data_IF_968162975951
#
_entry.id   IF_968162975951
#
_cell.length_a   1.000
_cell.length_b   1.000
_cell.length_c   1.000
_cell.angle_alpha   90.00
_cell.angle_beta   90.00
_cell.angle_gamma   90.00
#
_symmetry.space_group_name_H-M   'P 1'
#
loop_
_entity.id
_entity.type
_entity.pdbx_description
1 polymer ?
#
# COMPACT_ATOMS: atom_id res chain seq x y z
N UNK A 1 38.24 -16.12 10.54
CA UNK A 1 37.26 -15.61 9.71
C UNK A 1 35.85 -16.22 10.30
N UNK A 2 35.02 -15.40 10.95
CA UNK A 2 33.68 -16.25 11.44
C UNK A 2 32.92 -15.78 10.40
N UNK A 3 31.55 -17.23 10.98
CA UNK A 3 30.32 -16.80 10.02
C UNK A 3 29.07 -16.14 10.83
N UNK A 4 28.17 -15.18 10.68
CA UNK A 4 27.45 -14.68 11.22
C UNK A 4 26.12 -14.80 10.46
N UNK A 5 25.03 -14.56 11.49
CA UNK A 5 23.18 -15.10 10.73
C UNK A 5 22.83 -13.56 11.42
N UNK A 6 21.45 -13.27 10.51
CA UNK A 6 20.86 -12.52 11.43
C UNK A 6 19.96 -12.52 11.96
N UNK A 7 19.79 -12.03 13.36
CA UNK A 7 18.89 -12.23 14.17
C UNK A 7 17.15 -11.94 14.31
N UNK A 8 16.85 -11.16 12.86
CA UNK A 8 15.90 -10.17 12.87
C UNK A 8 15.72 -10.11 11.20
N UNK A 9 14.69 -10.25 10.34
CA UNK A 9 14.59 -10.76 9.09
C UNK A 9 15.56 -9.36 7.89
N UNK A 10 16.28 -9.76 7.56
CA UNK A 10 17.27 -8.64 6.43
C UNK A 10 16.38 -8.36 5.37
N UNK A 11 16.94 -7.44 4.64
CA UNK A 11 16.63 -6.71 3.63
C UNK A 11 17.02 -7.56 2.70
N UNK A 12 16.07 -7.55 1.32
CA UNK A 12 16.63 -8.57 0.13
C UNK A 12 16.01 -9.74 -0.27
N UNK A 13 15.08 -10.72 1.11
CA UNK A 13 14.79 -11.96 1.11
C UNK A 13 13.20 -11.82 0.39
N UNK A 14 12.89 -12.45 -0.53
CA UNK A 14 12.05 -12.70 -1.38
C UNK A 14 10.45 -12.27 -0.82
N UNK A 15 10.51 -13.02 0.48
CA UNK A 15 8.99 -14.07 1.15
C UNK A 15 8.95 -12.30 2.41
N UNK A 16 10.02 -11.68 2.52
CA UNK A 16 10.15 -10.59 3.59
C UNK A 16 8.77 -9.84 3.87
N UNK A 17 8.11 -8.98 2.39
CA UNK A 17 6.77 -8.23 2.37
C UNK A 17 5.80 -9.44 2.60
N UNK A 18 5.91 -10.08 2.11
CA UNK A 18 4.39 -11.26 2.49
C UNK A 18 4.43 -11.41 3.95
N UNK A 19 5.56 -12.07 4.51
CA UNK A 19 5.82 -12.13 5.90
C UNK A 19 5.56 -11.27 6.78
N UNK A 20 5.83 -9.86 6.64
CA UNK A 20 5.35 -8.66 7.52
C UNK A 20 4.17 -7.92 7.15
N UNK A 21 3.40 -8.29 6.05
CA UNK A 21 1.82 -8.21 5.69
C UNK A 21 1.23 -9.35 6.70
N UNK A 22 1.78 -10.44 6.38
CA UNK A 22 0.70 -11.63 7.55
C UNK A 22 0.63 -10.85 9.22
N UNK A 23 2.11 -10.91 9.27
CA UNK A 23 2.43 -9.43 10.70
C UNK A 23 1.17 -8.79 11.01
N UNK A 24 1.25 -7.78 10.48
CA UNK A 24 0.43 -6.71 10.32
C UNK A 24 -1.22 -7.00 9.97
N UNK A 25 -1.73 -7.78 9.46
CA UNK A 25 -2.58 -8.48 9.00
C UNK A 25 -3.35 -8.98 10.62
N UNK A 26 -2.36 -9.65 11.34
CA UNK A 26 -2.88 -10.21 12.31
C UNK A 26 -2.97 -9.74 13.79
N UNK A 27 -1.87 -8.50 14.20
CA UNK A 27 -2.09 -7.29 14.48
C UNK A 27 -3.32 -6.81 14.57
N UNK A 28 -3.62 -6.22 13.45
CA UNK A 28 -4.92 -4.88 13.35
C UNK A 28 -6.14 -5.77 12.47
N UNK A 29 -6.38 -6.54 12.59
CA UNK A 29 -7.18 -7.92 12.21
C UNK A 29 -9.12 -6.98 12.52
N UNK A 30 -9.05 -6.99 14.00
CA UNK A 30 -10.04 -6.33 14.17
C UNK A 30 -10.26 -4.84 13.56
N UNK A 31 -9.12 -3.96 13.53
CA UNK A 31 -9.55 -2.75 12.76
C UNK A 31 -9.68 -2.71 11.50
N UNK A 32 -9.42 -3.97 10.95
CA UNK A 32 -9.54 -3.91 9.74
C UNK A 32 -10.91 -4.46 9.13
N UNK A 33 -11.10 -5.09 10.19
CA UNK A 33 -12.79 -5.87 10.30
C UNK A 33 -13.76 -4.63 10.34
N UNK A 34 -13.78 -3.64 11.28
CA UNK A 34 -14.13 -2.49 11.83
C UNK A 34 -14.32 -1.51 10.45
N UNK A 35 -13.69 -1.62 9.11
CA UNK A 35 -13.51 -1.23 8.13
C UNK A 35 -13.02 0.32 8.69
N UNK A 36 -12.20 0.62 9.09
CA UNK A 36 -11.91 1.91 9.41
C UNK A 36 -9.94 2.17 9.19
N UNK A 37 -9.81 0.92 8.89
CA UNK A 37 -7.89 0.53 8.73
C UNK A 37 -7.89 -0.05 7.52
N UNK A 38 -6.89 0.20 6.62
CA UNK A 38 -6.31 -0.40 5.81
C UNK A 38 -4.87 -0.23 5.96
N UNK A 39 -3.78 -1.73 5.92
CA UNK A 39 -2.77 -1.95 5.76
C UNK A 39 -2.20 -2.58 4.77
N UNK A 40 -0.78 -1.71 4.56
CA UNK A 40 -0.14 -2.52 3.09
C UNK A 40 1.28 -2.12 3.34
N UNK A 41 2.32 -3.88 3.52
CA UNK A 41 3.10 -4.26 4.20
C UNK A 41 3.83 -3.01 5.20
N UNK A 42 4.49 -2.07 5.51
CA UNK A 42 4.82 -1.00 6.04
C UNK A 42 4.02 -0.06 6.28
N UNK A 43 2.61 0.70 5.73
CA UNK A 43 2.05 1.38 6.12
C UNK A 43 0.46 1.10 6.60
N UNK A 44 0.38 1.94 7.61
CA UNK A 44 -0.71 1.59 8.19
C UNK A 44 -1.88 3.17 7.96
N UNK A 45 -2.90 2.77 6.98
CA UNK A 45 -4.07 3.88 6.50
C UNK A 45 -5.15 3.86 7.63
N UNK A 46 -5.40 5.12 8.02
CA UNK A 46 -6.92 5.52 9.03
C UNK A 46 -7.64 6.66 8.74
N UNK A 47 -8.79 6.30 8.52
CA UNK A 47 -10.25 6.09 7.88
C UNK A 47 -10.99 7.19 9.49
N UNK A 48 -11.63 8.07 9.68
CA UNK A 48 -12.67 8.62 9.79
C UNK A 48 -13.60 9.71 9.22
N UNK A 49 -14.23 9.78 10.17
CA UNK A 49 -15.46 11.29 9.56
C UNK A 49 -15.09 12.18 10.40
N UNK A 50 -14.60 12.33 12.00
CA UNK A 50 -14.53 12.80 12.56
C UNK A 50 -12.82 13.03 13.30
N UNK A 51 -13.03 13.93 14.01
CA UNK A 51 -11.08 14.66 14.42
C UNK A 51 -11.20 13.51 15.53
N UNK A 52 -11.94 13.88 16.26
CA UNK A 52 -12.31 13.09 17.63
C UNK A 52 -11.90 11.83 17.83
N UNK A 53 -12.67 11.02 16.27
CA UNK A 53 -12.72 9.29 16.14
C UNK A 53 -10.97 8.98 15.98
N UNK A 54 -10.42 10.09 15.14
CA UNK A 54 -9.20 10.20 13.98
C UNK A 54 -8.05 10.05 15.41
N UNK A 55 -8.13 10.55 16.45
CA UNK A 55 -7.69 10.62 17.52
C UNK A 55 -7.76 9.27 18.30
N UNK A 56 -8.38 8.93 18.79
CA UNK A 56 -8.96 7.34 19.11
C UNK A 56 -8.58 6.35 18.59
N UNK A 57 -9.04 6.35 16.72
CA UNK A 57 -8.15 5.53 16.42
C UNK A 57 -6.13 5.27 16.06
N UNK A 58 -6.20 6.75 16.26
CA UNK A 58 -4.64 6.95 16.55
C UNK A 58 -3.94 5.94 17.78
N UNK A 59 -4.32 6.30 18.68
CA UNK A 59 -4.34 6.13 20.10
C UNK A 59 -4.15 4.36 20.39
N UNK A 60 -5.59 3.45 19.81
CA UNK A 60 -5.94 2.40 19.31
C UNK A 60 -4.23 1.96 18.37
N UNK A 61 -4.09 2.29 17.30
CA UNK A 61 -3.11 1.48 16.75
C UNK A 61 -1.78 1.65 17.45
N UNK A 62 -1.60 2.80 18.32
CA UNK A 62 -0.53 2.80 19.10
C UNK A 62 -0.12 1.98 20.31
N UNK A 63 -1.29 1.84 20.81
CA UNK A 63 -1.77 0.89 22.52
C UNK A 63 -1.08 -0.42 21.58
N UNK A 64 -1.99 -1.03 20.33
CA UNK A 64 -1.32 -2.36 19.74
C UNK A 64 0.05 -2.12 19.11
N UNK A 65 0.83 -1.97 18.71
CA UNK A 65 2.35 -1.25 18.46
C UNK A 65 3.83 -1.18 20.15
N UNK A 66 2.83 -0.59 20.80
CA UNK A 66 3.98 -0.45 21.79
C UNK A 66 4.27 -2.10 22.02
N UNK A 67 3.76 -3.20 22.89
CA UNK A 67 3.40 -4.22 23.25
C UNK A 67 4.76 -5.36 22.33
N UNK A 68 4.24 -5.31 21.08
CA UNK A 68 5.38 -5.61 20.32
C UNK A 68 6.51 -5.22 19.57
N UNK A 69 6.73 -3.98 20.35
CA UNK A 69 7.63 -3.27 19.74
C UNK A 69 8.03 -2.91 18.46
N UNK A 70 6.79 -2.48 18.11
CA UNK A 70 6.49 -2.08 16.67
C UNK A 70 6.81 -0.41 16.28
N UNK A 71 7.71 -0.35 15.83
CA UNK A 71 7.62 1.61 16.07
C UNK A 71 8.01 2.24 14.96
N UNK A 72 6.60 3.14 14.80
CA UNK A 72 5.92 4.19 13.81
C UNK A 72 7.21 5.27 13.82
N UNK A 73 7.39 5.67 12.71
CA UNK A 73 8.48 6.88 12.38
C UNK A 73 7.67 7.81 12.39
N UNK A 74 7.72 9.12 13.54
CA UNK A 74 6.68 10.04 13.59
C UNK A 74 6.96 11.01 12.14
N UNK A 75 8.61 11.07 11.82
CA UNK A 75 9.30 11.85 10.98
C UNK A 75 8.41 11.40 9.69
N UNK A 76 7.63 10.15 8.86
CA UNK A 76 6.97 10.00 7.82
C UNK A 76 6.11 9.67 8.38
N UNK A 77 4.63 9.75 9.36
CA UNK A 77 3.81 10.03 9.72
C UNK A 77 3.13 11.27 8.62
N UNK A 78 1.99 11.44 7.93
CA UNK A 78 1.01 12.17 7.74
C UNK A 78 -0.36 11.87 8.33
N UNK A 79 -1.24 13.21 9.35
CA UNK A 79 -2.08 13.37 10.49
C UNK A 79 -3.09 14.22 9.62
N UNK A 80 -4.19 14.35 9.77
CA UNK A 80 -5.06 14.82 9.58
C UNK A 80 -5.63 15.43 8.57
N UNK A 81 -5.04 14.37 7.31
CA UNK A 81 -5.43 15.15 5.60
C UNK A 81 -6.89 14.23 5.00
N UNK A 82 -7.10 15.58 4.50
CA UNK A 82 -8.29 15.19 4.20
C UNK A 82 -8.36 14.13 2.62
N UNK A 83 -6.50 14.66 2.44
CA UNK A 83 -6.47 13.57 0.89
C UNK A 83 -5.22 12.97 1.35
N UNK A 84 -4.94 11.74 1.42
CA UNK A 84 -3.44 11.59 1.73
C UNK A 84 -3.10 10.59 0.53
N UNK A 85 -2.14 10.86 0.08
CA UNK A 85 -1.05 9.87 -0.99
C UNK A 85 -0.40 9.00 -0.35
N UNK A 86 -0.93 7.51 -0.55
CA UNK A 86 0.16 6.69 0.20
C UNK A 86 0.63 5.55 -0.88
N UNK A 87 1.34 5.04 -1.07
CA UNK A 87 2.44 4.19 -2.25
C UNK A 87 2.15 4.80 -3.76
N UNK A 88 2.27 6.20 -3.82
CA UNK A 88 1.19 6.99 -5.04
C UNK A 88 0.32 6.02 -4.94
N UNK A 89 -0.70 6.26 -4.74
CA UNK A 89 -1.88 6.31 -4.64
C UNK A 89 -2.77 7.56 -3.65
N UNK A 90 -4.12 8.51 -4.29
CA UNK A 90 -4.36 8.86 -4.28
C UNK A 90 -5.54 8.89 -3.07
N UNK A 91 -5.61 8.55 -2.02
CA UNK A 91 -6.69 8.63 -1.13
C UNK A 91 -7.27 9.31 -0.44
N UNK A 92 -8.88 9.34 -1.21
CA UNK A 92 -9.71 10.70 -0.89
C UNK A 92 -11.02 10.28 -0.50
N UNK A 93 -11.11 9.66 1.12
CA UNK A 93 -12.00 9.34 1.75
C UNK A 93 -12.31 7.71 1.33
N UNK A 94 -13.59 6.96 1.47
CA UNK A 94 -13.72 5.53 0.89
C UNK A 94 -13.16 5.09 -0.49
N UNK A 95 -12.44 5.71 -0.90
CA UNK A 95 -11.84 5.79 -2.53
C UNK A 95 -10.66 5.94 -2.55
N UNK A 96 -10.08 4.39 -3.31
CA UNK A 96 -8.53 4.42 -3.62
C UNK A 96 -7.94 5.05 -4.88
N UNK A 97 -7.81 6.14 -4.98
CA UNK A 97 -8.12 6.94 -6.40
C UNK A 97 -6.62 6.67 -6.74
N UNK A 98 -6.10 6.52 -8.09
CA UNK A 98 -4.92 6.55 -8.93
C UNK A 98 -4.29 7.49 -8.75
N UNK A 99 -2.80 7.18 -8.32
CA UNK A 99 -2.41 8.44 -8.13
C UNK A 99 -1.95 9.05 -9.79
N UNK A 100 -1.63 10.65 -9.89
CA UNK A 100 -1.98 10.71 -11.44
C UNK A 100 -0.16 11.16 -11.82
N UNK A 101 0.60 10.73 -10.89
CA UNK A 101 1.68 10.65 -11.22
C UNK A 101 2.25 9.70 -11.78
N UNK A 102 1.81 8.57 -11.31
CA UNK A 102 1.80 6.74 -12.10
C UNK A 102 1.32 7.09 -13.48
N UNK A 103 0.11 7.55 -13.32
CA UNK A 103 -0.84 7.68 -14.85
C UNK A 103 0.03 8.77 -15.80
N UNK A 104 0.97 9.61 -15.35
CA UNK A 104 1.89 10.54 -16.01
C UNK A 104 2.56 9.87 -16.80
N UNK A 105 3.22 8.88 -16.01
CA UNK A 105 4.40 8.47 -16.47
C UNK A 105 4.55 7.36 -17.16
N UNK A 106 2.95 6.37 -17.26
CA UNK A 106 2.63 6.04 -18.27
C UNK A 106 2.14 6.22 -19.91
N UNK A 107 1.55 7.83 -19.79
CA UNK A 107 0.80 8.52 -20.97
C UNK A 107 2.30 9.13 -21.32
N UNK A 108 3.57 9.17 -20.83
CA UNK A 108 4.79 9.61 -21.17
C UNK A 108 5.51 8.90 -22.28
N UNK A 109 4.88 7.06 -21.59
CA UNK A 109 6.08 5.87 -22.14
C UNK A 109 5.74 5.71 -23.54
N UNK A 110 6.85 5.85 -24.63
CA UNK A 110 6.65 5.52 -25.76
C UNK A 110 5.91 4.30 -26.59
N UNK A 111 5.37 3.64 -27.00
CA UNK A 111 4.82 2.98 -27.66
C UNK A 111 6.25 1.57 -27.87
N UNK A 112 5.62 0.74 -26.51
CA UNK A 112 6.40 -0.74 -26.75
C UNK A 112 6.86 -1.26 -28.47
N UNK A 113 7.81 -1.79 -28.69
CA UNK A 113 8.46 -2.26 -29.61
C UNK A 113 8.79 -3.76 -29.65
N UNK A 114 8.79 -4.24 -28.41
CA UNK A 114 9.01 -5.43 -27.87
C UNK A 114 7.47 -6.31 -27.20
N UNK A 115 7.48 -7.75 -27.20
CA UNK A 115 6.61 -7.99 -26.57
C UNK A 115 7.03 -8.47 -25.18
N UNK A 116 8.37 -8.55 -24.71
CA UNK A 116 8.10 -8.22 -23.06
C UNK A 116 7.73 -7.26 -22.40
N UNK A 117 8.41 -5.91 -23.21
CA UNK A 117 7.85 -4.58 -23.25
C UNK A 117 6.23 -4.46 -22.78
N UNK A 118 5.71 -4.89 -24.13
CA UNK A 118 4.26 -5.11 -23.65
C UNK A 118 3.95 -5.93 -22.79
N UNK A 119 4.29 -6.94 -22.53
CA UNK A 119 3.67 -8.11 -21.27
C UNK A 119 4.19 -7.04 -20.13
N UNK A 120 5.28 -6.53 -19.89
CA UNK A 120 4.77 -5.54 -18.31
C UNK A 120 4.35 -4.44 -18.34
N UNK A 121 3.84 -4.26 -19.47
CA UNK A 121 2.91 -3.07 -19.44
C UNK A 121 1.89 -3.34 -19.34
N UNK A 122 1.03 -4.53 -20.10
CA UNK A 122 -0.21 -5.31 -19.55
C UNK A 122 -0.27 -5.93 -17.76
N UNK A 123 0.84 -6.28 -17.61
CA UNK A 123 1.21 -6.83 -15.83
C UNK A 123 0.74 -4.92 -15.60
N UNK A 124 1.23 -4.18 -15.50
CA UNK A 124 1.05 -3.01 -14.74
C UNK A 124 -0.57 -1.86 -15.15
N UNK A 125 -0.89 -2.41 -16.41
CA UNK A 125 -2.06 -2.11 -16.92
C UNK A 125 -3.45 -3.22 -15.80
N UNK A 126 -3.06 -4.15 -15.90
CA UNK A 126 -4.03 -5.19 -15.13
C UNK A 126 -3.91 -4.64 -13.93
N UNK A 127 -2.70 -4.38 -12.90
CA UNK A 127 -2.91 -3.46 -12.11
C UNK A 127 -4.11 -2.57 -11.53
N UNK A 128 -4.38 -1.92 -12.51
CA UNK A 128 -5.35 -0.96 -12.44
C UNK A 128 -6.88 -1.42 -13.25
N UNK A 129 -7.21 -2.03 -13.23
CA UNK A 129 -8.29 -3.11 -14.59
C UNK A 129 -9.62 -2.71 -13.86
N UNK A 130 -9.77 -2.70 -12.37
CA UNK A 130 -10.89 -1.77 -11.76
C UNK A 130 -11.58 -0.31 -12.42
N UNK A 131 -10.12 0.25 -12.61
CA UNK A 131 -10.71 1.31 -13.06
C UNK A 131 -10.35 1.42 -14.69
N UNK A 132 -10.67 0.87 -15.38
CA UNK A 132 -10.38 0.60 -16.94
C UNK A 132 -11.83 -0.03 -17.15
N UNK A 133 -12.76 0.71 -17.45
CA UNK A 133 -13.95 0.04 -18.01
C UNK A 133 -13.75 -0.76 -19.29
N UNK A 134 -14.11 -2.14 -19.16
CA UNK A 134 -14.05 -2.97 -20.40
C UNK A 134 -12.62 -3.22 -20.94
N UNK A 135 -11.47 -3.56 -19.47
CA UNK A 135 -9.71 -3.57 -19.58
C UNK A 135 -9.90 -5.08 -20.49
N UNK A 136 -10.61 -6.07 -19.94
CA UNK A 136 -10.56 -7.65 -20.95
C UNK A 136 -11.03 -7.45 -22.42
N UNK A 137 -11.93 -6.53 -22.97
CA UNK A 137 -12.35 -6.33 -23.80
C UNK A 137 -11.06 -5.29 -24.88
N UNK A 138 -10.44 -4.32 -24.57
CA UNK A 138 -9.49 -3.67 -25.00
C UNK A 138 -8.32 -4.48 -25.08
N UNK A 139 -7.68 -4.86 -24.32
CA UNK A 139 -6.47 -5.84 -24.40
C UNK A 139 -6.88 -7.40 -24.74
N UNK A 140 -8.20 -7.97 -25.86
CA UNK A 140 -8.22 -9.16 -26.28
C UNK A 140 -7.16 -9.01 -27.54
N UNK A 141 -7.13 -7.84 -27.95
CA UNK A 141 -6.69 -7.74 -28.96
C UNK A 141 -5.58 -7.01 -29.60
N UNK A 142 -4.34 -7.42 -28.34
CA UNK A 142 -2.77 -7.37 -28.07
C UNK A 142 -2.06 -8.60 -27.42
#
# INVERSE_FOLDING_TARGET
MGIYEYTRMPFGIKNAPAHFQRMMDTIFQEEILEGWMVVYIDDIIIYSETWEDHVQYINRVLSKCTPINLNVSLKKCNFGQQKLLAQGHKVSGLSLAIDRNKVAAVLQKPVSKYVKEMQSFLELASYYRNHIKNFSHITSSL
#
